data_IF_497170462106
#
_entry.id   IF_497170462106
#
_cell.length_a   1.000
_cell.length_b   1.000
_cell.length_c   1.000
_cell.angle_alpha   90.00
_cell.angle_beta   90.00
_cell.angle_gamma   90.00
#
_symmetry.space_group_name_H-M   'P 1'
#
loop_
_entity.id
_entity.type
_entity.pdbx_description
1 polymer ?
#
# COMPACT_ATOMS: atom_id res chain seq x y z
N UNK A 1 12.43 35.39 -44.15
CA UNK A 1 11.54 34.23 -44.32
C UNK A 1 10.95 34.34 -43.15
N UNK A 2 10.07 35.32 -42.43
CA UNK A 2 9.40 34.95 -40.71
C UNK A 2 8.06 35.67 -40.90
N UNK A 3 7.05 34.50 -40.43
CA UNK A 3 5.48 34.61 -40.42
C UNK A 3 5.41 32.84 -40.10
N UNK A 4 5.32 32.68 -39.24
CA UNK A 4 4.44 31.28 -38.96
C UNK A 4 3.93 30.98 -37.77
N UNK A 5 4.09 31.86 -36.35
CA UNK A 5 3.95 31.81 -34.89
C UNK A 5 2.72 32.85 -34.21
N UNK A 6 2.10 33.44 -35.30
CA UNK A 6 1.00 34.12 -34.84
C UNK A 6 0.13 33.70 -34.77
N UNK A 7 -0.67 32.20 -35.44
CA UNK A 7 -2.14 31.82 -36.02
C UNK A 7 -2.60 31.34 -34.46
N UNK A 8 -1.54 30.51 -33.72
CA UNK A 8 -1.57 29.67 -33.07
C UNK A 8 -2.21 30.39 -31.54
N UNK A 9 -1.83 31.64 -30.75
CA UNK A 9 -2.03 32.26 -30.08
C UNK A 9 -3.60 33.00 -29.91
N UNK A 10 -4.27 33.44 -31.36
CA UNK A 10 -4.83 34.10 -31.24
C UNK A 10 -6.42 32.89 -31.00
N UNK A 11 -6.28 31.77 -31.13
CA UNK A 11 -7.18 30.98 -31.83
C UNK A 11 -7.41 30.75 -29.77
N UNK A 12 -6.73 30.81 -29.17
CA UNK A 12 -6.78 29.91 -27.68
C UNK A 12 -7.69 31.39 -26.87
N UNK A 13 -7.04 32.57 -27.23
CA UNK A 13 -7.97 33.92 -26.79
C UNK A 13 -9.00 34.03 -26.85
N UNK A 14 -9.79 33.52 -28.35
CA UNK A 14 -11.11 33.96 -28.76
C UNK A 14 -11.85 32.63 -28.18
N UNK A 15 -11.31 31.23 -28.19
CA UNK A 15 -12.35 30.18 -27.18
C UNK A 15 -12.33 30.89 -26.06
N UNK A 16 -11.40 31.18 -25.16
CA UNK A 16 -11.65 31.46 -23.29
C UNK A 16 -13.28 32.17 -23.41
N UNK A 17 -12.77 32.97 -24.36
CA UNK A 17 -14.41 34.60 -24.36
C UNK A 17 -15.67 33.97 -24.90
N UNK A 18 -16.19 32.64 -25.51
CA UNK A 18 -17.29 32.23 -25.84
C UNK A 18 -17.97 31.52 -24.74
N UNK A 19 -17.32 31.05 -23.51
CA UNK A 19 -17.54 30.24 -22.19
C UNK A 19 -18.01 31.24 -21.27
N UNK A 20 -17.71 32.27 -21.49
CA UNK A 20 -18.29 33.51 -20.46
C UNK A 20 -19.99 33.53 -20.60
N UNK A 21 -20.67 32.97 -21.96
CA UNK A 21 -21.52 33.41 -22.25
C UNK A 21 -22.91 32.22 -21.82
N UNK A 22 -23.38 31.68 -20.58
CA UNK A 22 -24.18 31.15 -20.38
C UNK A 22 -24.81 31.49 -18.98
N UNK A 23 -26.06 32.15 -19.01
CA UNK A 23 -27.04 32.73 -17.91
C UNK A 23 -28.68 32.21 -17.93
N UNK A 24 -28.92 31.89 -17.29
CA UNK A 24 -29.90 32.57 -16.87
C UNK A 24 -30.55 32.49 -14.86
N UNK A 25 -31.05 33.74 -14.47
CA UNK A 25 -31.63 34.41 -13.74
C UNK A 25 -31.68 33.21 -12.06
N UNK A 26 -31.54 34.97 -11.11
CA UNK A 26 -31.19 34.88 -9.71
C UNK A 26 -32.12 34.52 -9.28
N UNK A 27 -31.62 33.21 -8.18
CA UNK A 27 -31.64 33.50 -6.34
C UNK A 27 -31.06 32.36 -5.86
N UNK A 28 -30.38 33.35 -4.45
CA UNK A 28 -29.41 32.80 -3.72
C UNK A 28 -28.07 33.07 -4.30
N UNK A 29 -27.59 34.15 -4.13
CA UNK A 29 -25.99 34.68 -4.49
C UNK A 29 -24.77 34.39 -3.74
N UNK A 30 -25.18 34.11 -2.33
CA UNK A 30 -23.70 34.41 -1.35
C UNK A 30 -22.93 32.81 -1.34
N UNK A 31 -24.04 31.76 -1.08
CA UNK A 31 -23.36 30.62 -1.32
C UNK A 31 -22.88 29.43 -2.82
N UNK A 32 -23.46 30.18 -3.50
CA UNK A 32 -23.67 30.17 -5.37
C UNK A 32 -22.46 30.50 -5.50
N UNK A 33 -22.07 31.98 -5.15
CA UNK A 33 -20.75 32.67 -5.31
C UNK A 33 -18.93 32.13 -4.90
N UNK A 34 -19.41 31.38 -3.71
CA UNK A 34 -18.55 30.75 -2.98
C UNK A 34 -18.27 29.64 -3.68
N UNK A 35 -19.41 28.53 -4.08
CA UNK A 35 -18.96 27.14 -4.53
C UNK A 35 -18.72 27.94 -6.23
N UNK A 36 -19.32 28.78 -6.92
CA UNK A 36 -18.34 29.21 -8.16
C UNK A 36 -16.87 29.66 -7.74
N UNK A 37 -16.82 30.25 -6.87
CA UNK A 37 -15.34 30.63 -6.97
C UNK A 37 -14.54 29.43 -6.56
N UNK A 38 -15.04 28.60 -6.05
CA UNK A 38 -14.25 26.71 -5.76
C UNK A 38 -14.01 26.19 -7.20
N UNK A 39 -15.20 26.04 -7.76
CA UNK A 39 -15.07 25.36 -9.45
C UNK A 39 -14.38 26.30 -9.97
N UNK A 40 -14.42 27.56 -9.97
CA UNK A 40 -13.58 28.84 -10.77
C UNK A 40 -11.85 28.30 -10.45
N UNK A 41 -12.14 28.02 -9.22
CA UNK A 41 -10.11 28.11 -8.56
C UNK A 41 -9.55 25.94 -9.46
N UNK A 42 -10.66 25.59 -9.23
CA UNK A 42 -9.99 24.12 -9.07
C UNK A 42 -10.34 23.57 -10.71
N UNK A 43 -11.32 24.29 -11.58
CA UNK A 43 -11.23 23.96 -12.75
C UNK A 43 -10.26 25.33 -13.63
N UNK A 44 -9.83 25.93 -13.32
CA UNK A 44 -8.68 26.83 -13.53
C UNK A 44 -7.10 26.69 -13.36
N UNK A 45 -7.12 25.71 -12.07
CA UNK A 45 -5.64 25.23 -11.42
C UNK A 45 -5.31 24.07 -12.34
N UNK A 46 -6.61 23.25 -12.82
CA UNK A 46 -6.69 21.86 -13.52
C UNK A 46 -6.06 22.39 -15.34
N UNK A 47 -6.78 23.46 -15.37
CA UNK A 47 -6.59 24.07 -17.41
C UNK A 47 -4.91 24.65 -16.98
N UNK A 48 -4.38 25.37 -16.38
CA UNK A 48 -2.97 26.10 -16.11
C UNK A 48 -2.25 24.22 -16.29
N UNK A 49 -2.15 23.30 -16.02
CA UNK A 49 -0.91 22.09 -16.51
C UNK A 49 -1.25 21.34 -17.68
N UNK A 50 -1.85 21.63 -18.34
CA UNK A 50 -2.59 20.34 -19.57
C UNK A 50 -3.25 21.54 -20.29
N UNK A 51 -2.63 21.80 -21.89
CA UNK A 51 -3.54 22.34 -22.87
C UNK A 51 -5.13 21.89 -23.61
N UNK A 52 -5.55 20.99 -22.87
CA UNK A 52 -6.42 19.96 -23.24
C UNK A 52 -8.05 20.15 -22.10
N UNK A 53 -8.95 20.15 -23.37
CA UNK A 53 -10.43 20.94 -22.71
C UNK A 53 -10.45 19.61 -21.95
N UNK A 54 -11.08 19.98 -20.69
CA UNK A 54 -11.88 18.80 -20.12
C UNK A 54 -13.08 17.74 -20.53
N UNK A 55 -13.09 16.65 -20.28
CA UNK A 55 -14.00 15.44 -20.86
C UNK A 55 -14.97 15.77 -20.62
N UNK A 56 -16.24 15.14 -21.09
CA UNK A 56 -17.39 15.48 -20.55
C UNK A 56 -18.17 15.24 -19.08
N UNK A 57 -17.40 13.98 -18.95
CA UNK A 57 -17.55 13.78 -17.52
C UNK A 57 -16.98 15.14 -16.12
N UNK A 58 -15.71 14.93 -16.54
CA UNK A 58 -16.11 16.61 -15.67
C UNK A 58 -16.68 17.60 -15.75
N UNK A 59 -17.17 17.80 -17.13
CA UNK A 59 -18.13 18.77 -17.08
C UNK A 59 -19.12 18.92 -16.45
N UNK A 60 -19.74 17.32 -16.58
CA UNK A 60 -21.27 17.08 -16.06
C UNK A 60 -21.18 17.07 -14.14
N UNK A 61 -20.02 16.47 -14.53
CA UNK A 61 -19.61 16.69 -12.47
C UNK A 61 -19.56 18.35 -12.18
N UNK A 62 -19.01 18.75 -12.63
CA UNK A 62 -18.71 20.06 -12.59
C UNK A 62 -20.26 20.76 -12.70
N UNK A 63 -20.94 20.68 -13.48
CA UNK A 63 -22.29 21.22 -13.49
C UNK A 63 -22.99 20.46 -12.71
N UNK A 64 -22.59 19.62 -12.05
CA UNK A 64 -23.63 18.60 -10.51
C UNK A 64 -23.95 19.39 -9.45
N UNK A 65 -22.62 20.61 -9.33
CA UNK A 65 -21.88 21.40 -7.76
C UNK A 65 -21.77 20.26 -7.34
N UNK A 66 -21.60 18.93 -6.93
CA UNK A 66 -21.24 18.08 -6.26
C UNK A 66 -20.06 17.95 -6.57
N UNK A 67 -18.87 18.39 -5.17
CA UNK A 67 -17.45 18.61 -5.22
C UNK A 67 -16.89 16.57 -5.36
N UNK A 68 -17.58 16.12 -5.10
CA UNK A 68 -17.13 14.44 -4.67
C UNK A 68 -17.13 13.94 -6.26
N UNK A 69 -18.33 14.09 -6.88
CA UNK A 69 -18.61 13.87 -8.42
C UNK A 69 -17.27 14.61 -9.24
N UNK A 70 -16.80 15.36 -8.92
CA UNK A 70 -16.12 16.41 -9.20
C UNK A 70 -14.89 15.97 -9.18
N UNK A 71 -14.86 15.66 -8.21
CA UNK A 71 -13.47 15.29 -7.42
C UNK A 71 -12.69 13.56 -8.37
N UNK A 72 -13.80 12.85 -8.42
CA UNK A 72 -13.55 11.44 -8.84
C UNK A 72 -13.48 11.66 -10.26
N UNK A 73 -14.49 12.53 -11.15
CA UNK A 73 -14.37 12.74 -12.37
C UNK A 73 -12.70 13.42 -12.98
N UNK A 74 -12.07 14.11 -12.16
CA UNK A 74 -11.22 14.83 -12.45
C UNK A 74 -9.86 13.41 -12.13
N UNK A 75 -9.65 12.54 -11.08
CA UNK A 75 -8.85 11.70 -11.01
C UNK A 75 -9.00 10.65 -12.40
N UNK A 76 -10.14 10.26 -12.45
CA UNK A 76 -10.85 9.12 -13.97
C UNK A 76 -10.25 10.06 -15.10
N UNK A 77 -10.33 11.15 -15.18
CA UNK A 77 -9.68 12.09 -16.48
C UNK A 77 -8.51 12.24 -16.42
N UNK A 78 -7.55 12.34 -15.39
CA UNK A 78 -6.04 12.34 -15.74
C UNK A 78 -5.67 10.99 -15.65
N UNK A 79 -6.51 10.01 -14.57
CA UNK A 79 -5.93 8.56 -15.32
C UNK A 79 -5.98 8.28 -16.76
N UNK A 80 -7.05 8.69 -17.49
CA UNK A 80 -7.40 7.99 -18.76
C UNK A 80 -6.34 9.11 -19.70
N UNK A 81 -6.12 10.38 -19.53
CA UNK A 81 -4.91 11.26 -20.16
C UNK A 81 -3.74 10.49 -20.30
N UNK A 82 -3.41 10.05 -18.62
CA UNK A 82 -1.80 9.86 -19.23
C UNK A 82 -1.40 8.42 -19.31
N UNK A 83 -2.99 7.73 -19.95
CA UNK A 83 -2.76 6.17 -20.13
C UNK A 83 -2.31 5.81 -19.02
N UNK A 84 -2.63 5.87 -17.73
CA UNK A 84 -2.51 4.81 -16.88
C UNK A 84 -3.06 3.88 -16.76
N UNK A 85 -2.34 2.23 -17.08
CA UNK A 85 -3.11 1.14 -16.76
C UNK A 85 -4.11 1.29 -15.24
N UNK A 86 -5.14 0.81 -14.94
CA UNK A 86 -5.94 0.41 -13.97
C UNK A 86 -5.60 -0.86 -13.22
N UNK A 87 -4.82 -1.55 -13.80
CA UNK A 87 -4.07 -2.84 -13.48
C UNK A 87 -3.05 -2.99 -12.53
N UNK A 88 -2.08 -3.84 -12.39
CA UNK A 88 -1.23 -4.06 -11.36
C UNK A 88 0.26 -3.61 -12.19
N UNK A 89 -0.46 -3.84 -13.17
CA UNK A 89 1.23 -3.42 -14.79
C UNK A 89 1.65 -1.67 -14.00
N UNK A 90 0.15 -1.04 -13.85
CA UNK A 90 0.63 0.63 -14.11
C UNK A 90 0.17 0.94 -12.36
N UNK A 91 0.51 -0.22 -11.26
CA UNK A 91 0.61 0.10 -9.85
C UNK A 91 1.38 0.76 -9.18
N UNK A 92 2.78 1.44 -9.61
CA UNK A 92 3.33 2.51 -9.14
C UNK A 92 2.85 3.94 -9.80
N UNK A 93 2.48 3.66 -10.72
CA UNK A 93 1.82 5.01 -11.30
C UNK A 93 0.63 5.66 -10.91
N UNK A 94 0.13 4.43 -10.93
CA UNK A 94 -1.36 4.82 -9.65
C UNK A 94 -1.30 4.99 -8.36
N UNK A 95 -0.48 4.29 -7.84
CA UNK A 95 -0.29 5.39 -6.33
C UNK A 95 0.28 6.64 -6.84
N UNK A 96 1.08 6.94 -7.48
CA UNK A 96 1.66 8.40 -7.66
C UNK A 96 0.73 9.28 -7.96
N UNK A 97 -0.54 8.64 -8.87
CA UNK A 97 -1.21 9.59 -9.29
C UNK A 97 -2.56 9.60 -8.10
N UNK A 98 -2.65 8.36 -7.69
CA UNK A 98 -3.67 8.83 -6.04
C UNK A 98 -2.97 9.53 -4.89
N UNK A 99 -2.12 9.27 -4.80
CA UNK A 99 -1.18 10.37 -3.94
C UNK A 99 -1.24 11.92 -4.22
N UNK A 100 -1.05 12.21 -5.62
CA UNK A 100 -1.40 13.66 -5.88
C UNK A 100 -3.06 14.08 -5.93
N UNK A 101 -3.68 13.32 -6.11
CA UNK A 101 -5.12 13.59 -5.93
C UNK A 101 -5.50 13.53 -4.38
N UNK A 102 -4.82 13.27 -3.29
CA UNK A 102 -4.91 13.12 -2.09
C UNK A 102 -4.44 14.03 -1.46
N UNK A 103 -2.94 14.61 -1.91
CA UNK A 103 -2.79 15.88 -1.29
C UNK A 103 -3.71 17.04 -1.65
N UNK A 104 -4.51 17.22 -2.89
CA UNK A 104 -5.75 18.09 -2.78
C UNK A 104 -6.37 17.89 -1.83
N UNK A 105 -7.43 16.79 -1.98
CA UNK A 105 -8.25 16.50 -1.23
C UNK A 105 -8.39 16.19 0.37
N UNK A 106 -6.72 16.23 0.50
CA UNK A 106 -6.76 16.20 1.92
C UNK A 106 -5.80 17.08 2.56
N UNK A 107 -4.97 17.86 2.05
CA UNK A 107 -4.24 19.23 2.24
C UNK A 107 -3.06 18.45 2.98
N UNK A 108 -2.34 17.34 2.68
CA UNK A 108 -1.07 16.73 3.54
C UNK A 108 -0.45 16.57 2.45
N UNK A 109 1.04 16.99 2.92
CA UNK A 109 1.97 16.87 2.18
C UNK A 109 2.27 15.25 1.93
N UNK A 110 2.38 14.69 3.11
CA UNK A 110 2.22 13.39 2.56
C UNK A 110 1.03 12.53 3.16
N UNK A 111 0.31 12.11 1.95
CA UNK A 111 -1.03 11.49 1.83
C UNK A 111 -0.80 9.84 2.82
N UNK A 112 -1.74 9.35 3.31
CA UNK A 112 -1.64 7.65 3.81
C UNK A 112 -1.75 7.27 2.73
N UNK A 113 -1.05 6.15 2.13
CA UNK A 113 -1.18 5.14 1.16
C UNK A 113 -0.91 4.00 1.68
N UNK A 114 -1.18 3.32 1.14
CA UNK A 114 -1.00 2.10 1.65
C UNK A 114 0.25 1.22 1.07
N UNK A 115 0.98 0.44 2.13
CA UNK A 115 2.40 -0.05 1.98
C UNK A 115 2.66 -1.10 2.69
N UNK A 116 3.87 -1.25 3.22
CA UNK A 116 4.14 -3.43 3.49
C UNK A 116 3.22 -3.38 4.51
N UNK A 117 3.57 -2.59 6.12
CA UNK A 117 2.62 -2.56 6.72
C UNK A 117 1.17 -2.26 7.00
N UNK A 118 0.78 -1.42 6.58
CA UNK A 118 -0.35 -0.57 6.27
C UNK A 118 -1.33 -0.59 5.51
N UNK A 119 -2.52 -0.90 5.42
CA UNK A 119 -3.59 -1.34 4.37
C UNK A 119 -4.27 0.31 4.69
N UNK A 120 -4.71 0.47 3.67
CA UNK A 120 -5.06 1.89 2.86
C UNK A 120 -6.07 2.18 2.32
N UNK A 121 -7.31 1.83 2.39
CA UNK A 121 -8.56 2.02 1.50
C UNK A 121 -9.24 3.16 1.79
N UNK A 122 -9.06 3.99 0.79
CA UNK A 122 -10.50 5.48 0.32
C UNK A 122 -11.04 4.70 -0.51
N UNK A 123 -12.66 5.49 0.46
CA UNK A 123 -14.18 5.14 0.06
C UNK A 123 -14.49 6.97 0.13
N UNK A 124 -15.84 6.74 -0.72
CA UNK A 124 -16.80 7.83 -0.28
C UNK A 124 -16.38 8.76 -1.32
N UNK A 125 -15.38 8.83 -2.52
CA UNK A 125 -15.04 9.38 -3.62
C UNK A 125 -13.67 10.39 -2.69
N UNK A 126 -12.77 9.20 -1.94
CA UNK A 126 -11.72 9.75 -1.35
C UNK A 126 -11.74 10.71 -0.23
N UNK A 127 -12.85 11.10 0.24
CA UNK A 127 -13.28 11.59 1.24
C UNK A 127 -13.25 11.22 2.82
N UNK A 128 -13.19 9.63 2.51
CA UNK A 128 -12.99 8.45 3.75
C UNK A 128 -11.91 7.70 3.70
N UNK A 129 -10.72 7.71 4.83
CA UNK A 129 -9.90 6.61 4.69
C UNK A 129 -10.51 5.50 5.69
N UNK A 130 -9.98 4.43 5.63
CA UNK A 130 -9.71 3.33 6.37
C UNK A 130 -8.11 2.90 6.76
N UNK A 131 -7.59 2.81 7.47
CA UNK A 131 -6.34 3.04 7.99
C UNK A 131 -5.73 1.93 8.64
N UNK A 132 -5.83 0.42 8.40
CA UNK A 132 -5.28 -0.37 9.25
C UNK A 132 -3.51 -1.07 9.63
N UNK A 133 -2.78 -0.29 10.48
CA UNK A 133 -1.39 -0.80 10.78
C UNK A 133 -1.33 -2.00 11.63
N UNK A 134 -0.86 -3.47 10.99
CA UNK A 134 -0.85 -4.43 11.15
C UNK A 134 0.27 -4.36 12.03
N UNK A 135 1.44 -3.68 12.39
CA UNK A 135 2.20 -3.54 12.99
C UNK A 135 2.07 -3.10 14.43
N UNK A 136 1.48 -1.84 14.16
CA UNK A 136 1.29 -1.48 15.64
C UNK A 136 -0.13 -1.94 16.14
N UNK A 137 -1.04 -2.63 15.21
CA UNK A 137 -2.35 -3.65 15.74
C UNK A 137 -3.20 -2.73 16.04
N UNK A 138 -3.88 -1.17 14.88
CA UNK A 138 -5.09 -0.88 15.50
C UNK A 138 -5.55 -0.60 14.03
N UNK A 139 -6.67 -0.14 13.88
CA UNK A 139 -7.31 0.36 13.03
C UNK A 139 -8.15 1.80 12.96
N UNK A 140 -7.71 3.03 12.44
CA UNK A 140 -8.28 4.02 12.52
C UNK A 140 -9.38 4.25 11.38
N UNK A 141 -10.53 5.06 10.84
CA UNK A 141 -11.44 5.07 10.39
C UNK A 141 -11.79 6.83 9.97
N UNK A 142 -11.57 7.12 9.46
CA UNK A 142 -11.24 9.00 8.98
C UNK A 142 -12.41 9.29 7.80
N UNK A 143 -12.57 10.33 8.02
CA UNK A 143 -13.60 11.31 6.89
C UNK A 143 -13.33 12.83 7.13
N UNK A 144 -13.20 13.42 5.90
CA UNK A 144 -13.41 14.82 6.19
C UNK A 144 -14.37 15.79 4.97
N UNK A 145 -15.37 14.58 4.92
CA UNK A 145 -16.95 15.00 3.99
C UNK A 145 -17.80 16.27 4.82
N UNK A 146 -18.00 16.66 4.03
CA UNK A 146 -18.92 18.48 4.69
C UNK A 146 -20.38 17.82 4.73
N UNK A 147 -20.68 17.28 3.81
CA UNK A 147 -22.06 16.62 4.03
C UNK A 147 -22.24 15.63 4.38
N UNK A 148 -22.87 14.58 5.09
CA UNK A 148 -23.58 13.31 5.29
C UNK A 148 -22.08 12.45 6.35
N UNK A 149 -21.35 13.27 6.69
CA UNK A 149 -20.12 12.92 7.20
C UNK A 149 -20.11 12.03 8.17
N UNK A 150 -21.22 11.48 9.04
CA UNK A 150 -21.37 10.82 9.91
C UNK A 150 -21.92 9.20 9.23
N UNK A 151 -22.70 9.37 8.36
CA UNK A 151 -23.07 8.29 7.53
C UNK A 151 -21.79 7.65 6.86
N UNK A 152 -20.82 8.38 6.01
CA UNK A 152 -20.19 8.29 5.18
C UNK A 152 -18.97 7.72 6.08
N UNK A 153 -18.66 8.01 7.24
CA UNK A 153 -17.88 7.64 8.42
C UNK A 153 -18.52 6.06 8.51
N UNK A 154 -20.05 6.06 9.47
CA UNK A 154 -20.25 4.58 9.36
C UNK A 154 -19.86 3.59 8.13
N UNK A 155 -20.79 4.43 6.54
CA UNK A 155 -20.30 3.38 5.74
C UNK A 155 -18.63 2.73 5.48
N UNK A 156 -18.01 3.67 5.96
CA UNK A 156 -16.40 3.52 5.67
C UNK A 156 -16.51 2.28 6.96
N UNK A 157 -16.39 2.39 8.12
CA UNK A 157 -16.26 1.39 9.09
C UNK A 157 -16.79 0.07 8.84
N UNK A 158 -17.62 -0.05 8.23
CA UNK A 158 -18.83 -1.33 7.81
C UNK A 158 -17.93 -2.25 6.09
N UNK A 159 -17.83 -1.36 5.65
CA UNK A 159 -17.54 -1.84 4.29
C UNK A 159 -16.04 -2.21 4.70
N UNK A 160 -14.41 -1.51 5.79
CA UNK A 160 -13.51 -1.89 6.47
C UNK A 160 -13.78 -3.26 7.07
N UNK A 161 -14.77 -3.32 7.77
CA UNK A 161 -14.83 -4.87 8.74
C UNK A 161 -15.27 -6.01 7.93
N UNK A 162 -15.79 -5.99 7.25
CA UNK A 162 -16.67 -6.70 5.51
C UNK A 162 -15.54 -7.09 4.94
N UNK A 163 -14.63 -6.24 4.53
CA UNK A 163 -13.96 -6.63 3.58
C UNK A 163 -13.00 -7.85 3.37
N UNK A 164 -13.38 -8.35 2.29
CA UNK A 164 -12.91 -9.98 2.13
C UNK A 164 -11.64 -10.17 2.23
N UNK A 165 -11.03 -10.94 2.52
CA UNK A 165 -9.83 -11.44 1.99
C UNK A 165 -9.25 -11.89 0.49
N UNK A 166 -10.16 -12.15 -0.19
CA UNK A 166 -10.30 -12.63 -1.24
C UNK A 166 -9.98 -11.25 -2.42
N UNK A 167 -10.02 -10.05 -2.12
CA UNK A 167 -10.05 -8.86 -2.44
C UNK A 167 -9.39 -8.53 -3.58
N UNK A 168 -8.93 -8.16 -4.85
CA UNK A 168 -8.02 -8.11 -5.72
C UNK A 168 -7.36 -6.45 -5.48
N UNK A 169 -5.92 -6.77 -5.06
CA UNK A 169 -4.46 -5.69 -4.85
C UNK A 169 -5.27 -3.93 -5.56
N UNK A 170 -5.98 -3.86 -6.62
CA UNK A 170 -6.42 -3.33 -7.36
C UNK A 170 -7.69 -2.57 -7.02
N UNK A 171 -8.39 -3.03 -6.17
CA UNK A 171 -9.34 -2.65 -5.10
C UNK A 171 -8.83 -1.54 -4.30
N UNK A 172 -8.06 -1.86 -3.93
CA UNK A 172 -7.61 -1.06 -2.59
C UNK A 172 -6.99 0.43 -2.65
N UNK A 173 -6.76 0.56 -4.42
CA UNK A 173 -6.76 1.65 -4.70
C UNK A 173 -7.68 2.30 -5.49
N UNK A 174 -8.63 1.78 -5.40
CA UNK A 174 -9.98 2.56 -6.03
C UNK A 174 -11.22 2.81 -4.73
N UNK A 175 -12.37 3.98 -5.03
CA UNK A 175 -13.46 3.96 -4.19
C UNK A 175 -14.19 3.21 -4.28
N UNK A 176 -14.19 1.66 -5.04
CA UNK A 176 -15.23 0.79 -4.88
C UNK A 176 -15.51 0.21 -3.92
N UNK A 177 -16.76 -0.34 -3.85
CA UNK A 177 -17.54 -1.24 -2.66
C UNK A 177 -16.54 -2.31 -2.12
N UNK A 178 -16.32 -3.10 -1.28
CA UNK A 178 -15.96 -4.23 -1.22
C UNK A 178 -17.18 -5.40 -1.70
N UNK A 179 -16.63 -6.56 -2.05
CA UNK A 179 -17.21 -7.40 -2.43
C UNK A 179 -17.91 -7.90 -1.45
N UNK A 180 -18.99 -8.87 -1.24
CA UNK A 180 -19.93 -9.48 -0.37
C UNK A 180 -20.06 -10.70 -0.11
N UNK A 181 -19.66 -11.41 0.31
CA UNK A 181 -19.78 -13.03 0.61
C UNK A 181 -18.83 -14.11 1.10
N UNK A 182 -17.51 -12.90 1.16
CA UNK A 182 -16.37 -13.53 1.48
C UNK A 182 -16.18 -13.73 3.05
N UNK A 183 -15.02 -14.32 3.31
CA UNK A 183 -14.67 -14.27 4.78
C UNK A 183 -14.04 -13.00 4.78
N UNK A 184 -13.96 -12.29 5.88
CA UNK A 184 -13.20 -10.69 6.30
C UNK A 184 -12.26 -10.71 7.01
N UNK A 185 -11.14 -10.02 6.09
CA UNK A 185 -9.67 -10.43 6.39
C UNK A 185 -9.02 -9.74 7.72
N UNK A 186 -10.53 -9.03 8.49
CA UNK A 186 -10.24 -8.73 9.72
C UNK A 186 -10.58 -9.60 11.06
N UNK A 187 -11.52 -10.32 10.51
CA UNK A 187 -12.38 -11.61 11.35
C UNK A 187 -11.26 -12.33 12.54
N UNK A 188 -11.97 -11.67 13.74
CA UNK A 188 -11.62 -12.06 14.86
C UNK A 188 -9.86 -11.20 15.33
N UNK A 189 -9.47 -10.49 14.38
CA UNK A 189 -8.60 -9.32 14.73
C UNK A 189 -9.61 -7.96 15.34
N UNK A 190 -10.35 -8.04 15.18
CA UNK A 190 -11.14 -7.03 15.36
C UNK A 190 -12.74 -7.31 15.93
N UNK A 191 -12.66 -7.20 17.44
CA UNK A 191 -14.11 -7.48 18.16
C UNK A 191 -14.50 -6.26 18.34
N UNK A 192 -16.25 -6.60 18.56
CA UNK A 192 -17.22 -5.25 18.99
C UNK A 192 -17.16 -5.40 20.41
N UNK A 193 -17.96 -4.44 20.45
CA UNK A 193 -18.31 -3.96 21.91
C UNK A 193 -18.47 -5.10 23.05
N UNK A 194 -19.40 -6.22 22.35
CA UNK A 194 -19.52 -7.40 23.17
C UNK A 194 -18.41 -8.88 23.49
N UNK A 195 -17.10 -8.02 22.95
CA UNK A 195 -15.95 -9.18 22.24
C UNK A 195 -16.39 -10.15 21.18
N UNK A 196 -17.33 -9.64 20.49
CA UNK A 196 -17.54 -11.11 19.39
C UNK A 196 -16.89 -10.51 18.41
N UNK A 197 -16.19 -11.62 17.52
CA UNK A 197 -16.29 -11.12 16.23
C UNK A 197 -16.72 -10.65 14.92
N UNK A 198 -16.71 -10.12 14.23
CA UNK A 198 -17.23 -9.23 13.28
C UNK A 198 -17.42 -9.51 11.87
N UNK A 199 -18.44 -10.68 11.11
CA UNK A 199 -18.70 -11.34 10.44
C UNK A 199 -19.94 -10.61 9.43
N UNK A 200 -21.11 -9.94 10.24
CA UNK A 200 -22.26 -10.06 9.27
C UNK A 200 -22.31 -8.54 8.98
N UNK A 201 -23.15 -8.13 8.61
CA UNK A 201 -23.62 -6.65 8.02
C UNK A 201 -24.38 -5.86 9.31
N UNK A 202 -24.83 -7.08 9.79
CA UNK A 202 -25.88 -5.67 10.97
C UNK A 202 -25.01 -5.62 12.34
N UNK A 203 -23.97 -6.79 12.59
CA UNK A 203 -23.07 -6.70 13.61
C UNK A 203 -22.21 -5.72 13.52
N UNK A 204 -21.59 -5.52 12.05
CA UNK A 204 -20.64 -4.06 11.34
C UNK A 204 -21.65 -2.57 12.07
N UNK A 205 -22.77 -2.89 11.48
CA UNK A 205 -23.31 -1.71 11.56
C UNK A 205 -23.97 -1.25 12.98
N UNK A 206 -24.02 -2.04 13.47
CA UNK A 206 -24.52 -1.87 14.84
C UNK A 206 -23.23 -1.45 15.57
N UNK A 207 -21.61 -1.98 14.97
CA UNK A 207 -20.56 -1.65 16.02
C UNK A 207 -20.12 -0.16 15.46
N UNK A 208 -20.69 0.11 14.07
CA UNK A 208 -19.95 1.56 13.71
C UNK A 208 -21.16 2.25 14.45
N UNK A 209 -22.05 2.08 14.53
CA UNK A 209 -23.40 3.41 15.67
C UNK A 209 -22.46 3.72 16.70
N UNK A 210 -22.03 2.05 17.42
CA UNK A 210 -21.33 2.18 18.80
C UNK A 210 -19.84 3.35 18.92
N UNK A 211 -19.32 3.12 18.05
CA UNK A 211 -17.73 3.99 17.77
C UNK A 211 -18.21 5.57 17.87
N UNK A 212 -19.44 5.18 16.82
CA UNK A 212 -19.61 6.75 16.35
C UNK A 212 -20.47 7.73 17.77
N UNK A 213 -21.14 7.21 18.30
CA UNK A 213 -22.04 7.76 19.18
C UNK A 213 -21.04 7.54 20.52
N UNK A 214 -19.77 6.46 20.90
CA UNK A 214 -19.31 6.67 22.33
C UNK A 214 -17.55 7.14 21.71
N UNK A 215 -17.31 6.80 20.44
CA UNK A 215 -15.78 6.84 20.37
C UNK A 215 -15.13 8.24 19.06
N UNK A 216 -16.14 8.53 18.82
CA UNK A 216 -15.75 9.83 17.64
C UNK A 216 -14.97 11.05 18.58
N UNK A 217 -13.76 11.25 17.57
CA UNK A 217 -13.01 12.53 17.76
C UNK A 217 -13.56 13.16 16.74
N UNK A 218 -13.35 14.51 17.07
CA UNK A 218 -13.57 15.49 15.65
C UNK A 218 -12.27 16.67 16.01
N UNK A 219 -11.78 17.21 14.88
CA UNK A 219 -10.42 17.42 14.64
C UNK A 219 -10.32 18.89 13.62
N UNK A 220 -10.07 19.90 13.83
CA UNK A 220 -9.76 20.80 12.15
C UNK A 220 -8.44 20.80 12.10
N UNK A 221 -8.00 20.00 10.92
CA UNK A 221 -6.86 19.48 10.06
C UNK A 221 -6.95 20.05 9.03
N UNK A 222 -5.53 20.62 8.29
CA UNK A 222 -5.47 21.36 7.39
C UNK A 222 -6.73 22.58 6.47
N UNK A 223 -7.27 23.27 7.33
CA UNK A 223 -8.90 23.84 7.24
C UNK A 223 -9.92 22.90 7.00
N UNK A 224 -9.99 21.70 7.54
CA UNK A 224 -11.07 20.74 7.28
C UNK A 224 -11.33 20.34 8.64
N UNK A 225 -12.80 20.05 8.68
CA UNK A 225 -13.04 18.65 10.11
C UNK A 225 -12.79 17.86 9.37
N UNK A 226 -11.92 17.11 10.19
CA UNK A 226 -11.80 15.88 10.53
C UNK A 226 -12.69 15.14 11.18
N UNK A 227 -12.86 14.19 11.35
CA UNK A 227 -13.79 12.62 12.10
C UNK A 227 -13.32 11.43 12.32
N UNK A 228 -13.23 10.99 12.95
CA UNK A 228 -12.10 9.58 13.13
C UNK A 228 -13.24 8.94 14.26
N UNK A 229 -12.53 7.86 14.49
CA UNK A 229 -12.49 6.35 15.21
C UNK A 229 -11.25 5.43 14.85
N UNK A 230 -11.19 5.40 16.01
CA UNK A 230 -9.89 4.66 16.65
C UNK A 230 -10.81 3.29 17.49
N UNK A 231 -9.77 2.02 17.08
CA UNK A 231 -10.16 0.71 17.41
C UNK A 231 -8.37 0.06 17.42
N UNK A 232 -8.19 -0.70 18.52
CA UNK A 232 -7.58 -1.92 19.22
C UNK A 232 -7.84 -2.77 18.22
N UNK A 233 -6.64 -3.88 17.65
CA UNK A 233 -7.09 -5.08 17.30
C UNK A 233 -6.67 -5.75 18.27
N UNK A 234 -7.16 -6.86 18.52
CA UNK A 234 -6.88 -7.78 19.93
C UNK A 234 -4.92 -7.83 20.02
N UNK A 235 -4.20 -8.15 21.52
CA UNK A 235 -3.73 -7.67 21.57
C UNK A 235 -2.85 -8.91 21.01
N UNK A 236 -3.44 -10.09 20.31
CA UNK A 236 -2.41 -11.59 19.41
C UNK A 236 -2.80 -11.29 18.12
N UNK A 237 -3.25 -10.06 17.77
CA UNK A 237 -3.54 -9.71 16.15
C UNK A 237 -2.38 -10.79 15.38
N UNK A 238 -1.29 -10.81 15.82
CA UNK A 238 -0.19 -10.90 14.63
C UNK A 238 0.15 -12.42 15.13
N UNK A 239 -0.31 -13.13 16.03
CA UNK A 239 -0.50 -14.80 16.20
C UNK A 239 -2.14 -15.18 15.28
N UNK A 240 -3.09 -14.28 15.42
CA UNK A 240 -3.60 -14.73 14.66
C UNK A 240 -3.35 -14.97 12.96
N UNK A 241 -2.77 -13.78 12.73
CA UNK A 241 -2.59 -13.87 11.24
C UNK A 241 -1.28 -15.14 11.23
N UNK A 242 -0.43 -15.39 12.09
CA UNK A 242 0.81 -16.22 11.92
C UNK A 242 -0.26 -17.67 11.58
N UNK A 243 -0.96 -18.15 12.17
CA UNK A 243 -1.83 -19.26 12.32
C UNK A 243 -2.37 -19.62 11.19
N UNK A 244 -3.33 -18.05 10.34
CA UNK A 244 -3.87 -18.05 9.12
C UNK A 244 -3.05 -18.45 8.20
N UNK A 245 -1.88 -18.49 8.10
CA UNK A 245 -0.78 -18.59 6.72
C UNK A 245 0.37 -19.97 7.65
N UNK A 246 -0.15 -20.81 8.72
CA UNK A 246 0.58 -22.00 8.56
C UNK A 246 0.99 -23.00 7.38
N UNK A 247 -0.07 -23.55 7.30
CA UNK A 247 -0.05 -24.66 6.29
C UNK A 247 0.77 -24.10 5.35
N UNK A 248 0.64 -22.81 4.92
CA UNK A 248 1.52 -22.40 3.41
C UNK A 248 3.28 -22.23 3.81
N UNK A 249 3.78 -21.82 5.60
CA UNK A 249 4.71 -21.78 5.80
C UNK A 249 5.70 -22.78 5.73
N UNK A 250 4.69 -24.11 6.53
CA UNK A 250 4.92 -25.29 6.98
C UNK A 250 5.12 -26.40 5.81
N UNK A 251 4.57 -25.99 4.50
CA UNK A 251 4.66 -26.56 3.61
C UNK A 251 5.90 -25.99 2.73
N UNK A 252 6.46 -24.89 2.86
CA UNK A 252 7.39 -24.25 1.97
C UNK A 252 8.45 -24.53 2.88
N UNK A 253 8.64 -24.34 4.02
CA UNK A 253 9.70 -24.69 5.11
C UNK A 253 10.11 -26.34 4.61
N UNK A 254 9.16 -26.76 4.80
CA UNK A 254 9.63 -28.56 4.54
C UNK A 254 10.09 -29.11 3.18
N UNK A 255 9.93 -28.15 2.07
CA UNK A 255 10.12 -27.95 0.52
C UNK A 255 11.43 -27.33 0.62
N UNK A 256 11.84 -26.39 1.11
CA UNK A 256 12.88 -25.62 0.60
C UNK A 256 14.48 -25.81 1.89
N UNK A 257 14.20 -26.47 2.88
CA UNK A 257 14.83 -26.66 4.20
C UNK A 257 15.22 -25.41 4.41
N UNK A 258 13.80 -24.74 5.03
CA UNK A 258 13.98 -23.36 5.39
C UNK A 258 13.37 -22.98 6.70
N UNK A 259 13.90 -22.72 8.17
CA UNK A 259 13.55 -23.34 9.25
C UNK A 259 11.89 -21.74 9.25
N UNK A 260 10.68 -22.76 9.73
CA UNK A 260 9.64 -21.86 9.81
C UNK A 260 9.72 -20.55 10.47
N UNK A 261 10.25 -20.93 11.69
CA UNK A 261 10.30 -19.27 12.98
C UNK A 261 11.44 -18.53 11.68
N UNK A 262 11.96 -19.04 10.53
CA UNK A 262 12.70 -18.03 9.82
C UNK A 262 11.75 -17.01 8.83
N UNK A 263 11.15 -18.05 8.24
CA UNK A 263 10.02 -17.50 7.12
C UNK A 263 8.97 -16.41 7.65
N UNK A 264 8.40 -16.75 9.18
CA UNK A 264 7.15 -16.21 9.70
C UNK A 264 8.34 -15.09 10.41
N UNK A 265 9.89 -15.31 11.20
CA UNK A 265 10.47 -13.91 11.16
C UNK A 265 10.76 -12.79 10.05
N UNK A 266 10.86 -13.24 8.68
CA UNK A 266 10.87 -12.35 7.20
C UNK A 266 9.45 -11.88 7.07
N UNK A 267 8.28 -12.99 7.34
CA UNK A 267 6.75 -12.26 6.80
C UNK A 267 6.68 -11.21 7.39
N UNK A 268 6.74 -11.12 9.28
CA UNK A 268 6.59 -10.18 10.18
C UNK A 268 7.27 -9.09 9.92
N UNK A 269 8.73 -8.87 9.79
CA UNK A 269 9.44 -8.09 9.18
C UNK A 269 9.17 -7.60 7.95
N UNK A 270 8.79 -8.01 6.62
CA UNK A 270 8.56 -7.63 5.77
C UNK A 270 7.11 -6.83 5.70
N UNK A 271 5.88 -7.62 5.99
CA UNK A 271 4.87 -6.93 6.00
C UNK A 271 3.67 -6.58 6.73
N UNK A 272 4.08 -7.52 8.68
CA UNK A 272 3.51 -7.61 9.68
C UNK A 272 2.23 -8.06 8.98
N UNK A 273 2.45 -9.23 8.37
CA UNK A 273 1.43 -10.41 7.76
C UNK A 273 -0.01 -9.82 6.94
N UNK A 274 0.79 -8.41 6.07
CA UNK A 274 0.09 -8.02 5.86
C UNK A 274 -0.12 -8.61 4.03
N UNK A 275 -1.38 -8.86 3.73
CA UNK A 275 -1.64 -9.87 2.25
C UNK A 275 -1.82 -8.64 1.50
N UNK A 276 -1.94 -7.39 1.81
CA UNK A 276 -2.11 -6.34 0.74
C UNK A 276 -0.83 -5.42 0.39
N UNK A 277 0.41 -6.18 0.81
CA UNK A 277 1.76 -5.34 1.15
C UNK A 277 2.22 -5.45 -0.07
N UNK A 278 2.34 -3.76 0.05
CA UNK A 278 2.96 -3.15 -1.24
C UNK A 278 4.37 -2.28 -1.42
N UNK A 279 5.19 -2.24 -1.74
CA UNK A 279 6.40 -1.42 -1.29
C UNK A 279 6.65 -0.67 -2.72
N UNK A 280 6.79 0.63 -2.45
CA UNK A 280 7.49 2.10 -3.45
C UNK A 280 8.58 1.44 -4.26
N UNK A 281 9.39 -0.16 -3.70
CA UNK A 281 10.01 -0.76 -4.62
C UNK A 281 10.04 -2.16 -5.18
N UNK A 282 8.38 -1.73 -5.21
CA UNK A 282 8.21 -2.80 -6.01
C UNK A 282 8.23 -4.26 -6.00
N UNK A 283 8.26 -4.06 -4.49
CA UNK A 283 8.05 -5.87 -3.88
C UNK A 283 6.42 -5.71 -3.41
N UNK A 284 6.15 -7.38 -3.33
CA UNK A 284 4.75 -7.65 -3.71
C UNK A 284 4.19 -8.73 -2.92
N UNK A 285 3.17 -8.27 -1.32
CA UNK A 285 2.96 -9.55 -0.68
C UNK A 285 3.70 -9.60 0.73
N UNK A 286 3.55 -10.77 1.22
CA UNK A 286 3.79 -11.28 2.66
C UNK A 286 4.75 -11.06 2.74
N UNK A 287 5.94 -11.74 1.96
CA UNK A 287 7.37 -11.62 1.96
C UNK A 287 7.89 -10.62 1.35
N UNK A 288 7.49 -9.79 0.39
CA UNK A 288 7.79 -8.81 -0.18
C UNK A 288 8.83 -9.20 -1.30
N UNK A 289 8.12 -9.87 -2.00
CA UNK A 289 8.98 -10.67 -3.61
C UNK A 289 8.79 -9.77 -4.76
N UNK A 290 10.35 -9.09 -4.73
CA UNK A 290 10.81 -8.68 -6.29
C UNK A 290 10.67 -9.39 -7.40
N UNK A 291 9.55 -9.36 -8.23
CA UNK A 291 9.49 -10.27 -9.68
C UNK A 291 10.97 -10.39 -10.48
N UNK A 292 11.18 -9.01 -10.65
CA UNK A 292 12.42 -9.05 -11.75
C UNK A 292 14.14 -9.49 -10.98
N UNK A 293 14.26 -9.92 -9.40
CA UNK A 293 15.22 -9.82 -8.90
C UNK A 293 15.03 -11.46 -8.56
N UNK A 294 14.49 -11.83 -7.01
CA UNK A 294 14.13 -12.45 -6.51
C UNK A 294 13.26 -13.91 -6.85
N UNK A 295 12.03 -12.77 -7.59
CA UNK A 295 11.00 -13.58 -8.22
C UNK A 295 11.37 -14.57 -9.43
N UNK A 296 12.52 -13.83 -10.66
CA UNK A 296 13.23 -14.43 -11.43
C UNK A 296 14.07 -15.28 -11.02
N UNK A 297 14.83 -15.10 -10.14
CA UNK A 297 15.91 -15.75 -9.69
C UNK A 297 15.53 -17.53 -9.27
N UNK A 298 13.94 -17.08 -8.68
CA UNK A 298 13.30 -18.28 -8.20
C UNK A 298 13.01 -19.19 -9.42
N UNK A 299 12.04 -18.52 -9.86
CA UNK A 299 11.67 -18.76 -11.33
C UNK A 299 12.88 -19.90 -12.37
N UNK A 300 13.99 -19.02 -12.72
CA UNK A 300 14.77 -19.83 -13.36
C UNK A 300 15.76 -20.93 -12.92
N UNK A 301 16.15 -20.94 -11.36
CA UNK A 301 16.94 -21.49 -10.86
C UNK A 301 16.24 -22.53 -9.97
N UNK A 302 15.03 -22.67 -9.45
CA UNK A 302 14.28 -23.52 -9.04
C UNK A 302 13.24 -23.81 -9.60
N UNK A 303 12.21 -23.18 -9.88
CA UNK A 303 11.35 -23.61 -10.74
C UNK A 303 11.03 -23.93 -11.86
N UNK A 304 12.58 -23.95 -12.76
CA UNK A 304 12.92 -24.31 -14.12
C UNK A 304 12.01 -23.65 -15.06
N UNK A 305 11.33 -22.59 -14.73
CA UNK A 305 10.06 -21.81 -15.54
C UNK A 305 11.22 -20.61 -16.26
N UNK A 306 10.69 -20.20 -17.27
CA UNK A 306 11.58 -19.09 -17.97
C UNK A 306 10.85 -17.69 -18.08
N UNK A 307 11.24 -16.34 -17.30
CA UNK A 307 10.46 -15.25 -16.80
C UNK A 307 10.68 -14.80 -15.82
N UNK A 308 9.33 -14.07 -14.70
CA UNK A 308 8.96 -13.90 -13.73
C UNK A 308 8.00 -14.20 -13.40
N UNK A 309 7.65 -14.27 -11.82
CA UNK A 309 5.99 -14.15 -11.25
C UNK A 309 5.39 -12.66 -11.80
N UNK A 310 4.41 -13.01 -12.35
CA UNK A 310 3.22 -12.08 -12.45
C UNK A 310 2.97 -11.55 -10.53
N UNK A 311 2.40 -10.06 -10.81
CA UNK A 311 2.05 -9.32 -9.92
C UNK A 311 0.76 -9.99 -9.07
N UNK A 312 0.13 -10.44 -9.61
CA UNK A 312 -1.67 -10.90 -9.30
C UNK A 312 -0.73 -12.62 -8.77
N UNK A 313 0.09 -12.94 -9.30
CA UNK A 313 0.42 -14.26 -8.40
C UNK A 313 1.24 -13.98 -7.27
N UNK A 314 1.76 -12.88 -7.04
CA UNK A 314 2.64 -12.39 -5.90
C UNK A 314 1.50 -12.31 -4.52
N UNK A 315 0.44 -11.74 -5.13
CA UNK A 315 -0.83 -11.29 -4.05
C UNK A 315 -1.04 -12.63 -3.51
N UNK A 316 -1.50 -14.03 -3.72
CA UNK A 316 -1.29 -15.45 -3.33
C UNK A 316 -0.76 -15.21 -2.16
N UNK A 317 -1.59 -15.60 -1.07
CA UNK A 317 -0.55 -16.26 0.09
C UNK A 317 0.62 -16.98 0.02
N UNK A 318 -0.02 -18.49 -0.54
CA UNK A 318 0.61 -19.79 -0.63
C UNK A 318 1.70 -19.80 -1.73
N UNK A 319 1.24 -18.91 -2.94
CA UNK A 319 2.54 -18.60 -3.84
C UNK A 319 3.14 -17.94 -3.47
N UNK A 320 3.00 -16.41 -2.70
CA UNK A 320 4.17 -15.83 -2.18
C UNK A 320 5.43 -15.89 -0.95
N UNK A 321 5.22 -17.08 -0.25
CA UNK A 321 5.55 -17.66 1.11
C UNK A 321 6.28 -19.10 0.17
N UNK A 322 5.76 -19.36 -0.89
CA UNK A 322 6.59 -20.42 -1.39
C UNK A 322 7.73 -19.58 -2.52
N UNK A 323 7.31 -18.34 -3.16
CA UNK A 323 8.67 -18.02 -3.62
C UNK A 323 9.77 -17.12 -2.43
N UNK A 324 9.29 -16.38 -2.19
CA UNK A 324 10.00 -16.01 -0.81
C UNK A 324 10.76 -17.14 -0.28
N UNK A 325 10.33 -18.11 0.33
CA UNK A 325 10.94 -19.28 0.79
C UNK A 325 12.23 -19.68 0.07
N UNK A 326 11.88 -20.25 -1.51
CA UNK A 326 12.67 -20.35 -2.16
C UNK A 326 13.73 -19.68 -2.46
N UNK A 327 13.67 -18.47 -2.09
CA UNK A 327 14.68 -17.47 -2.27
C UNK A 327 15.57 -17.74 -0.90
N UNK A 328 14.89 -17.48 -0.12
CA UNK A 328 15.78 -17.86 1.00
C UNK A 328 16.80 -18.87 0.89
N UNK A 329 16.10 -20.12 0.46
CA UNK A 329 17.08 -21.50 0.26
C UNK A 329 18.22 -20.90 -0.77
N UNK A 330 17.73 -20.24 -2.04
CA UNK A 330 18.95 -19.90 -3.19
C UNK A 330 19.94 -18.91 -2.35
N UNK A 331 19.62 -18.25 -1.54
CA UNK A 331 20.52 -17.82 -1.13
C UNK A 331 21.42 -18.37 -0.23
N UNK A 332 21.35 -19.07 0.33
CA UNK A 332 21.71 -20.30 1.42
C UNK A 332 22.62 -20.90 1.28
N UNK A 333 21.83 -22.13 -0.22
CA UNK A 333 22.26 -22.98 -0.50
C UNK A 333 23.09 -23.06 -1.94
N UNK A 334 22.84 -21.59 -2.64
CA UNK A 334 23.74 -21.31 -3.77
C UNK A 334 24.52 -20.17 -3.74
N UNK A 335 23.99 -18.83 -3.58
CA UNK A 335 24.48 -17.80 -3.59
C UNK A 335 25.95 -17.84 -2.55
N UNK A 336 25.37 -18.41 -1.03
CA UNK A 336 26.54 -17.51 -0.16
C UNK A 336 26.83 -19.50 0.91
N UNK A 337 26.37 -20.49 0.28
CA UNK A 337 27.08 -22.10 0.06
C UNK A 337 28.53 -22.26 0.76
N UNK A 338 29.24 -21.65 -0.12
CA UNK A 338 30.63 -21.23 0.92
C UNK A 338 31.36 -20.69 1.97
N UNK A 339 30.38 -20.41 2.67
CA UNK A 339 30.43 -19.46 4.09
C UNK A 339 30.05 -20.71 5.15
N UNK A 340 30.54 -21.04 5.43
CA UNK A 340 30.97 -22.91 6.09
C UNK A 340 29.75 -22.82 7.35
N UNK A 341 29.90 -21.84 8.04
CA UNK A 341 29.57 -22.18 9.32
C UNK A 341 27.75 -21.75 9.20
N UNK A 342 26.87 -22.88 9.17
CA UNK A 342 25.82 -22.50 9.61
C UNK A 342 25.24 -21.11 9.90
N UNK A 343 25.38 -20.93 11.27
CA UNK A 343 24.81 -19.75 11.83
C UNK A 343 25.24 -18.41 11.25
N UNK A 344 26.81 -18.38 10.62
CA UNK A 344 27.12 -16.99 10.01
C UNK A 344 26.42 -16.98 8.88
N UNK A 345 26.24 -18.38 8.17
CA UNK A 345 25.35 -18.14 6.74
C UNK A 345 24.24 -17.76 6.44
N UNK A 346 23.23 -17.86 7.91
CA UNK A 346 21.72 -17.64 8.02
C UNK A 346 22.07 -16.31 8.10
N UNK A 347 22.72 -15.95 8.98
CA UNK A 347 23.08 -14.13 8.98
C UNK A 347 23.05 -13.06 7.67
N UNK A 348 24.35 -14.23 6.86
CA UNK A 348 24.64 -13.28 5.37
C UNK A 348 23.39 -13.46 4.57
N UNK A 349 22.73 -14.80 4.59
CA UNK A 349 21.07 -14.78 3.77
C UNK A 349 20.23 -13.91 4.34
N UNK A 350 20.06 -13.23 5.52
CA UNK A 350 18.98 -12.82 6.16
C UNK A 350 19.63 -11.10 5.85
N UNK A 351 20.64 -10.63 6.00
CA UNK A 351 21.40 -9.49 5.30
C UNK A 351 21.11 -9.53 3.77
N UNK A 352 21.36 -10.39 2.85
CA UNK A 352 21.25 -10.69 1.46
C UNK A 352 19.96 -10.80 1.10
N UNK A 353 18.72 -11.61 1.66
CA UNK A 353 17.44 -10.95 1.48
C UNK A 353 17.04 -9.62 1.06
N UNK A 354 17.39 -8.70 2.39
CA UNK A 354 16.96 -7.07 2.05
C UNK A 354 18.13 -6.73 1.08
N UNK A 355 19.62 -6.47 1.29
CA UNK A 355 20.17 -6.15 0.38
C UNK A 355 21.28 -6.93 -0.60
N UNK A 356 20.40 -7.81 -0.99
CA UNK A 356 21.29 -8.53 -1.97
C UNK A 356 22.29 -9.59 -1.75
N UNK A 357 22.88 -10.34 -1.92
CA UNK A 357 24.05 -11.12 -1.89
C UNK A 357 25.15 -10.93 -2.11
N UNK A 358 25.56 -9.95 -2.75
CA UNK A 358 26.59 -8.67 -3.43
C UNK A 358 26.89 -7.78 -1.92
N UNK A 359 25.55 -7.04 -1.37
CA UNK A 359 25.14 -6.42 -0.87
C UNK A 359 25.95 -6.77 0.84
N UNK A 360 25.50 -7.92 0.87
CA UNK A 360 25.98 -8.96 1.87
C UNK A 360 27.53 -9.21 2.24
N UNK A 361 28.50 -9.51 0.78
CA UNK A 361 29.75 -9.84 1.18
C UNK A 361 30.63 -8.46 1.02
N UNK A 362 29.48 -7.52 0.64
CA UNK A 362 30.63 -6.19 0.68
C UNK A 362 30.75 -5.44 1.75
N UNK A 363 30.20 -6.11 2.72
CA UNK A 363 30.60 -5.89 4.39
C UNK A 363 31.59 -6.11 4.19
N UNK A 364 32.36 -7.35 4.30
CA UNK A 364 33.67 -7.74 4.78
C UNK A 364 34.62 -7.53 3.43
N UNK A 365 34.82 -7.46 2.06
CA UNK A 365 35.57 -6.87 1.30
C UNK A 365 34.57 -7.10 -0.50
N UNK A 366 35.26 -6.03 -1.10
CA UNK A 366 34.70 -5.78 -2.46
C UNK A 366 35.02 -6.67 -3.21
N UNK A 367 35.93 -7.87 -2.90
CA UNK A 367 37.02 -9.10 -3.62
C UNK A 367 35.73 -10.17 -2.77
N UNK A 368 34.90 -10.96 -3.58
CA UNK A 368 33.84 -12.37 -2.91
C UNK A 368 34.45 -13.48 -1.88
N UNK A 369 35.86 -13.97 -3.12
CA UNK A 369 36.74 -14.51 -2.18
C UNK A 369 37.13 -14.43 -0.70
N UNK A 370 37.83 -13.22 -1.22
CA UNK A 370 38.16 -12.85 0.03
C UNK A 370 37.16 -12.06 1.23
N UNK A 371 35.96 -12.00 0.51
CA UNK A 371 35.06 -12.06 1.72
C UNK A 371 34.33 -13.39 2.37
N UNK A 372 34.27 -13.89 1.79
CA UNK A 372 33.90 -15.84 1.91
C UNK A 372 34.86 -16.03 3.17
N UNK A 373 36.30 -15.66 2.95
CA UNK A 373 37.52 -15.96 3.59
C UNK A 373 37.47 -15.32 4.95
N UNK A 374 37.12 -14.51 4.81
CA UNK A 374 36.81 -13.70 6.45
C UNK A 374 36.07 -13.80 6.81
N UNK A 375 34.67 -14.26 6.74
CA UNK A 375 33.64 -14.55 7.41
C UNK A 375 33.87 -16.02 7.90
N UNK A 376 34.39 -16.80 6.98
CA UNK A 376 34.68 -18.57 7.66
C UNK A 376 35.86 -18.00 8.72
N UNK A 377 36.56 -16.97 9.10
CA UNK A 377 37.86 -16.91 9.98
C UNK A 377 37.23 -15.98 11.52
N UNK A 378 35.63 -15.96 11.12
CA UNK A 378 34.98 -15.04 12.19
C UNK A 378 34.16 -15.93 13.03
N UNK A 379 33.71 -15.75 14.08
CA UNK A 379 33.14 -16.50 14.92
C UNK A 379 31.19 -16.20 14.69
N UNK A 380 30.39 -16.73 14.46
CA UNK A 380 28.84 -16.48 14.18
C UNK A 380 28.86 -15.25 14.46
N UNK A 381 28.86 -15.09 15.69
CA UNK A 381 28.22 -13.60 16.80
C UNK A 381 29.35 -12.34 16.05
N UNK A 382 30.87 -12.37 15.51
CA UNK A 382 31.63 -11.38 14.91
C UNK A 382 31.32 -11.52 13.64
N UNK A 383 30.21 -12.40 12.85
CA UNK A 383 29.70 -12.42 11.65
C UNK A 383 28.35 -11.00 11.92
N UNK A 384 27.50 -11.21 12.91
CA UNK A 384 26.44 -10.67 12.97
C UNK A 384 26.27 -9.29 13.13
N UNK A 385 27.74 -9.04 14.37
CA UNK A 385 28.13 -7.76 14.74
C UNK A 385 28.86 -6.83 13.77
N UNK A 386 29.54 -7.35 12.53
CA UNK A 386 30.02 -6.99 11.61
C UNK A 386 29.19 -6.22 10.52
N UNK A 387 28.20 -7.42 9.90
CA UNK A 387 27.25 -6.91 9.40
C UNK A 387 25.98 -6.19 9.70
N UNK A 388 26.00 -6.05 10.84
CA UNK A 388 24.88 -5.18 12.00
C UNK A 388 25.73 -3.85 11.78
N UNK A 389 26.85 -3.99 12.13
CA UNK A 389 27.77 -2.21 12.20
C UNK A 389 28.25 -2.04 10.71
N UNK A 390 28.59 -2.92 10.23
CA UNK A 390 29.06 -2.46 8.79
C UNK A 390 28.90 -2.84 7.69
N UNK A 391 27.46 -3.24 7.10
CA UNK A 391 26.77 -3.57 5.97
C UNK A 391 26.41 -1.74 5.39
N UNK A 392 26.92 -2.32 4.03
CA UNK A 392 26.89 -0.49 3.19
C UNK A 392 25.91 -0.02 3.35
N UNK A 393 24.59 -1.17 3.57
CA UNK A 393 23.00 -0.39 3.23
C UNK A 393 22.34 0.23 5.10
N UNK A 394 22.25 0.93 5.71
CA UNK A 394 21.34 1.43 6.84
C UNK A 394 20.23 0.73 6.95
N UNK A 395 19.35 0.75 6.62
CA UNK A 395 18.03 -0.55 6.06
C UNK A 395 18.68 -1.92 6.35
N UNK A 396 19.44 -2.58 5.70
CA UNK A 396 19.86 -3.86 5.69
C UNK A 396 20.59 -4.20 7.44
N UNK A 397 21.35 -3.29 7.70
CA UNK A 397 21.41 -2.83 9.34
C UNK A 397 20.23 -3.36 10.49
N UNK A 398 19.54 -2.31 10.27
CA UNK A 398 18.47 -2.85 10.95
C UNK A 398 17.22 -3.98 10.85
N UNK A 399 17.56 -4.12 9.07
CA UNK A 399 16.91 -5.31 8.41
C UNK A 399 17.49 -7.25 9.60
N UNK A 400 18.80 -7.46 9.79
CA UNK A 400 18.99 -8.20 10.30
C UNK A 400 18.75 -8.14 11.72
N UNK A 401 18.30 -7.17 12.59
CA UNK A 401 18.67 -7.05 13.85
C UNK A 401 16.98 -7.40 14.37
N UNK A 402 16.38 -6.46 13.47
CA UNK A 402 14.86 -7.25 13.46
C UNK A 402 14.84 -8.93 13.24
N UNK A 403 14.85 -8.99 11.49
CA UNK A 403 14.05 -10.57 11.84
C UNK A 403 15.25 -11.62 12.93
N UNK A 404 16.51 -11.38 13.06
CA UNK A 404 16.61 -12.16 14.45
C UNK A 404 16.04 -11.65 15.28
N UNK A 405 15.78 -10.58 15.66
CA UNK A 405 15.17 -10.71 17.10
C UNK A 405 13.14 -11.66 16.59
N UNK A 406 13.04 -11.22 15.74
CA UNK A 406 11.42 -11.60 14.91
C UNK A 406 11.40 -12.83 15.21
N UNK A 407 12.83 -13.38 14.73
CA UNK A 407 12.99 -15.36 14.63
C UNK A 407 13.20 -16.16 16.06
N UNK A 408 13.21 -15.46 17.43
CA UNK A 408 13.02 -15.78 18.76
C UNK A 408 11.96 -16.01 18.72
N UNK A 409 10.79 -15.29 18.66
CA UNK A 409 9.06 -15.51 18.97
C UNK A 409 9.03 -16.62 18.42
N UNK A 410 9.22 -17.27 17.06
CA UNK A 410 8.87 -18.45 16.33
C UNK A 410 9.37 -19.70 16.68
N UNK A 411 9.98 -19.78 17.88
CA UNK A 411 11.36 -20.67 18.08
C UNK A 411 10.89 -22.05 18.84
#
# INVERSE_FOLDING_TARGET
>A
MGGQRTSFSNSCRQRQAKIGMLNPSVSNAGAIMLVRAFITAVVFGLLLGSCANPSQTVIDATLSGDPERIAKAVLEDQLNRQGIPRDLEGLPELIDAVSKLLVRVWGEDEPEVASERRYVKYSNAYEARAIVDFEQGWLEVETIAQSDALEKLRQAIVSTLLTTRDMSVEDIFTDAKPTVGGEPFLLGQVLDRDGEPIRWEWRAERFADYLIREKLQTQVQHGKTLRRVHVELVNDHLHLRELEYADYVLSASRRYKVAPSLVYAVIEVESAFNPYAVSPAKAYGLMQVVPSTAGRDVFERIKKQKGEPTKQQLFKADFNIDIGSAYLHLLDDSYLSAIANPASRKYATISAYNGGAGGALRAFSSDRSKAIGLINAMTPSQVYEHLVQKHPFAETRRYLEKVNTAEQRYR
#
